data_IF_458300131781
#
_entry.id   IF_458300131781
#
_cell.length_a   1.000
_cell.length_b   1.000
_cell.length_c   1.000
_cell.angle_alpha   90.00
_cell.angle_beta   90.00
_cell.angle_gamma   90.00
#
_symmetry.space_group_name_H-M   'P 1'
#
loop_
_entity.id
_entity.type
_entity.pdbx_description
1 polymer ?
#
# COMPACT_ATOMS: atom_id res chain seq x y z
N UNK A 1 -35.96 -16.05 46.12
CA UNK A 1 -34.86 -14.42 45.96
C UNK A 1 -33.28 -15.99 45.14
N UNK A 2 -33.10 -17.18 45.99
CA UNK A 2 -32.41 -17.43 45.37
C UNK A 2 -31.92 -17.31 43.47
N UNK A 3 -33.24 -17.77 42.92
CA UNK A 3 -33.50 -18.49 41.08
C UNK A 3 -32.77 -16.72 40.78
N UNK A 4 -33.48 -15.49 41.07
CA UNK A 4 -33.39 -14.55 40.34
C UNK A 4 -31.56 -14.08 40.27
N UNK A 5 -30.74 -14.42 41.56
CA UNK A 5 -29.39 -14.21 41.55
C UNK A 5 -28.59 -14.85 41.09
N UNK A 6 -28.88 -16.49 40.85
CA UNK A 6 -28.72 -17.09 39.34
C UNK A 6 -28.47 -16.50 38.13
N UNK A 7 -29.82 -15.90 37.86
CA UNK A 7 -29.58 -15.54 36.63
C UNK A 7 -29.40 -14.76 36.45
N UNK A 8 -28.47 -13.56 37.38
CA UNK A 8 -27.98 -12.53 37.20
C UNK A 8 -26.65 -12.88 37.06
N UNK A 9 -26.10 -13.82 37.86
CA UNK A 9 -24.66 -14.20 37.82
C UNK A 9 -24.75 -14.86 36.48
N UNK A 10 -25.76 -15.31 35.68
CA UNK A 10 -25.41 -16.57 34.61
C UNK A 10 -24.91 -15.10 33.25
N UNK A 11 -26.19 -14.21 34.01
CA UNK A 11 -26.44 -12.76 32.46
C UNK A 11 -24.83 -12.54 32.89
N UNK A 12 -23.90 -12.00 33.96
CA UNK A 12 -22.67 -11.26 33.71
C UNK A 12 -21.81 -12.22 33.53
N UNK A 13 -21.94 -13.78 33.53
CA UNK A 13 -20.54 -14.39 32.93
C UNK A 13 -20.90 -14.64 31.25
N UNK A 14 -23.06 -14.65 30.85
CA UNK A 14 -22.72 -14.19 29.34
C UNK A 14 -21.93 -13.14 28.50
N UNK A 15 -22.28 -11.66 29.82
CA UNK A 15 -21.53 -10.41 29.20
C UNK A 15 -20.38 -10.46 28.75
N UNK A 16 -19.30 -11.38 29.62
CA UNK A 16 -17.69 -11.66 29.84
C UNK A 16 -17.20 -11.79 28.70
N UNK A 17 -17.85 -12.44 27.44
CA UNK A 17 -17.30 -12.81 26.37
C UNK A 17 -17.28 -12.10 25.19
N UNK A 18 -16.61 -10.77 25.54
CA UNK A 18 -16.21 -9.83 24.36
C UNK A 18 -14.85 -10.70 23.88
N UNK A 19 -15.53 -10.99 22.46
CA UNK A 19 -14.46 -11.33 21.04
C UNK A 19 -13.79 -10.45 21.24
N UNK A 20 -12.47 -10.14 21.06
CA UNK A 20 -11.36 -9.49 20.74
C UNK A 20 -11.38 -9.36 19.08
N UNK A 21 -11.53 -8.67 18.57
CA UNK A 21 -11.55 -8.13 16.77
C UNK A 21 -10.40 -8.41 16.44
N UNK A 22 -10.19 -9.55 15.68
CA UNK A 22 -8.93 -9.71 14.79
C UNK A 22 -8.14 -9.13 14.92
N UNK A 23 -6.91 -8.83 15.08
CA UNK A 23 -6.14 -7.29 14.91
C UNK A 23 -5.65 -7.80 13.46
N UNK A 24 -5.56 -7.00 12.71
CA UNK A 24 -5.56 -7.19 10.84
C UNK A 24 -4.40 -7.50 10.89
N UNK A 25 -4.26 -8.50 9.76
CA UNK A 25 -2.49 -9.15 9.35
C UNK A 25 -1.64 -7.78 9.15
N UNK A 26 -0.59 -8.03 9.73
CA UNK A 26 0.71 -7.14 9.26
C UNK A 26 1.02 -7.46 7.63
N UNK A 27 0.90 -6.10 6.94
CA UNK A 27 1.65 -5.91 5.67
C UNK A 27 3.12 -5.41 6.18
N UNK A 28 3.81 -6.45 5.43
CA UNK A 28 5.22 -6.03 5.27
C UNK A 28 5.59 -5.57 3.68
N UNK A 29 6.58 -4.85 3.56
CA UNK A 29 6.99 -4.47 2.35
C UNK A 29 8.13 -3.54 1.75
N UNK A 30 9.40 -3.78 0.60
CA UNK A 30 10.10 -2.74 0.55
C UNK A 30 10.17 -1.55 -0.15
N UNK A 31 10.30 -0.78 0.40
CA UNK A 31 10.81 1.08 -0.52
C UNK A 31 12.30 1.40 -1.42
N UNK A 32 12.05 0.32 -2.62
CA UNK A 32 13.18 0.78 -3.38
C UNK A 32 13.08 1.29 -4.55
N UNK A 33 13.63 2.03 -4.98
CA UNK A 33 13.23 2.86 -6.54
C UNK A 33 13.67 2.29 -7.48
N UNK A 34 14.87 1.36 -7.79
CA UNK A 34 15.89 0.49 -8.98
C UNK A 34 15.12 -0.83 -8.96
N UNK A 35 14.68 -0.55 -10.00
CA UNK A 35 13.90 -1.96 -10.91
C UNK A 35 14.84 -3.22 -10.48
N UNK A 36 15.94 -3.56 -10.36
CA UNK A 36 16.80 -4.29 -10.52
C UNK A 36 16.82 -5.03 -9.05
N UNK A 37 16.21 -4.54 -8.32
CA UNK A 37 16.20 -5.01 -6.79
C UNK A 37 15.06 -6.08 -7.31
N UNK A 38 14.38 -6.46 -8.09
CA UNK A 38 13.61 -7.62 -8.63
C UNK A 38 14.06 -8.61 -8.89
N UNK A 39 14.94 -8.16 -9.22
CA UNK A 39 16.05 -9.71 -9.72
C UNK A 39 16.81 -10.25 -8.84
N UNK A 40 17.59 -9.19 -7.93
CA UNK A 40 17.88 -9.42 -6.87
C UNK A 40 18.00 -11.02 -5.97
N UNK A 41 18.92 -11.99 -5.70
CA UNK A 41 18.33 -13.35 -5.37
C UNK A 41 18.32 -13.12 -3.91
N UNK A 42 18.29 -11.73 -2.82
CA UNK A 42 18.20 -11.51 -1.59
C UNK A 42 16.33 -10.64 -1.72
N UNK A 43 16.32 -10.21 -2.10
CA UNK A 43 14.74 -10.03 -2.18
C UNK A 43 14.08 -11.23 -2.20
N UNK A 44 14.33 -11.91 -3.48
CA UNK A 44 13.41 -13.16 -3.79
C UNK A 44 13.38 -14.40 -2.36
N UNK A 45 14.85 -14.28 -1.29
CA UNK A 45 14.64 -14.76 -0.21
C UNK A 45 13.91 -14.06 0.81
N UNK A 46 13.36 -12.82 0.71
CA UNK A 46 12.50 -12.35 1.40
C UNK A 46 10.85 -12.73 1.39
N UNK A 47 10.87 -13.02 0.21
CA UNK A 47 9.19 -13.58 0.23
C UNK A 47 8.17 -12.91 0.41
N UNK A 48 8.90 -11.30 -0.09
CA UNK A 48 8.04 -9.83 0.59
C UNK A 48 7.04 -9.57 -1.45
N UNK A 49 5.78 -9.31 -0.72
CA UNK A 49 4.71 -9.21 -1.56
C UNK A 49 3.82 -8.09 -2.39
N UNK A 50 4.84 -6.97 -1.75
CA UNK A 50 4.49 -5.27 -1.58
C UNK A 50 5.39 -4.52 -1.47
N UNK A 51 5.86 -3.57 -2.71
CA UNK A 51 7.10 -2.97 -2.85
C UNK A 51 6.81 -1.60 -3.49
N UNK A 52 7.01 -0.61 -2.71
CA UNK A 52 6.89 1.16 -3.05
C UNK A 52 7.41 1.49 -3.62
N UNK A 53 7.15 2.50 -4.97
CA UNK A 53 7.88 3.52 -5.49
C UNK A 53 7.42 5.05 -5.12
N UNK A 54 8.28 5.84 -4.78
CA UNK A 54 8.19 7.50 -5.11
C UNK A 54 8.25 7.97 -6.18
N UNK A 55 7.32 8.39 -6.67
CA UNK A 55 7.58 9.44 -8.34
C UNK A 55 6.94 11.08 -7.69
N UNK A 56 7.31 11.67 -8.67
CA UNK A 56 6.25 13.08 -8.19
C UNK A 56 5.14 12.97 -9.08
N UNK A 57 4.43 14.10 -8.14
CA UNK A 57 2.93 14.14 -8.61
C UNK A 57 2.50 14.27 -10.29
N UNK A 58 3.66 15.38 -11.09
CA UNK A 58 3.44 15.21 -12.45
C UNK A 58 4.25 14.32 -13.16
N UNK A 59 4.66 13.20 -12.59
CA UNK A 59 5.54 11.82 -13.21
C UNK A 59 4.84 11.81 -14.78
N UNK A 60 3.59 11.56 -14.96
CA UNK A 60 3.18 11.23 -16.08
C UNK A 60 3.45 12.73 -17.42
N UNK A 61 3.71 13.94 -16.85
CA UNK A 61 4.22 14.84 -17.87
C UNK A 61 5.62 14.76 -17.80
N UNK A 62 6.67 14.19 -17.78
CA UNK A 62 8.15 13.95 -17.51
C UNK A 62 7.91 12.79 -18.48
N UNK A 63 8.90 12.99 -19.65
CA UNK A 63 8.98 11.45 -20.65
C UNK A 63 10.04 10.74 -20.03
N UNK A 64 10.76 10.83 -18.78
CA UNK A 64 12.19 10.01 -18.43
C UNK A 64 11.29 9.79 -17.43
N UNK A 65 10.64 10.10 -16.41
CA UNK A 65 10.08 9.72 -15.29
C UNK A 65 8.30 8.60 -15.67
N UNK A 66 8.09 8.90 -16.67
CA UNK A 66 7.21 8.28 -17.20
C UNK A 66 7.68 6.82 -17.91
N UNK A 67 8.99 6.99 -18.61
CA UNK A 67 9.64 5.62 -18.69
C UNK A 67 10.19 4.98 -17.33
N UNK A 68 11.03 5.48 -16.52
CA UNK A 68 11.52 4.97 -15.53
C UNK A 68 10.16 4.18 -14.69
N UNK A 69 9.24 4.88 -14.57
CA UNK A 69 8.19 4.50 -13.62
C UNK A 69 7.28 3.03 -14.34
N UNK A 70 7.17 2.83 -16.15
CA UNK A 70 6.75 2.38 -16.37
C UNK A 70 7.99 0.60 -16.57
N UNK A 71 9.30 1.08 -16.58
CA UNK A 71 10.19 -0.06 -16.21
C UNK A 71 10.17 -0.66 -15.28
N UNK A 72 10.02 0.48 -13.81
CA UNK A 72 9.73 -0.41 -12.64
C UNK A 72 8.38 -0.66 -12.29
N UNK A 73 7.48 -0.53 -12.64
CA UNK A 73 6.20 -1.59 -12.71
C UNK A 73 6.13 -2.64 -13.66
N UNK A 74 6.51 -2.47 -14.48
CA UNK A 74 6.99 -3.80 -15.53
C UNK A 74 7.90 -4.88 -14.40
N UNK A 75 9.02 -4.24 -13.72
CA UNK A 75 9.97 -5.60 -13.34
C UNK A 75 8.78 -6.05 -12.20
N UNK A 76 8.12 -5.22 -11.51
CA UNK A 76 7.23 -5.24 -10.43
C UNK A 76 6.33 -6.80 -10.85
N UNK A 77 5.79 -6.25 -11.89
CA UNK A 77 4.93 -7.04 -12.53
C UNK A 77 5.63 -8.56 -12.64
N UNK A 78 6.72 -8.45 -13.37
CA UNK A 78 7.84 -9.51 -13.63
C UNK A 78 7.90 -10.55 -12.46
N UNK A 79 7.81 -9.88 -11.21
CA UNK A 79 8.25 -10.54 -9.96
C UNK A 79 6.77 -10.65 -9.14
N UNK A 80 5.92 -10.68 -9.44
CA UNK A 80 4.60 -10.98 -8.74
C UNK A 80 4.31 -9.65 -7.48
N UNK A 81 5.05 -8.83 -7.99
CA UNK A 81 4.95 -7.73 -6.37
C UNK A 81 4.11 -6.81 -6.56
N UNK A 82 3.32 -6.44 -5.60
CA UNK A 82 2.04 -5.29 -5.75
C UNK A 82 2.75 -4.23 -5.08
N UNK A 83 2.56 -3.39 -6.54
CA UNK A 83 3.21 -1.91 -6.21
C UNK A 83 2.05 -0.74 -5.54
N UNK A 84 3.01 -0.07 -4.42
CA UNK A 84 2.35 0.82 -3.43
C UNK A 84 3.11 2.00 -4.18
N UNK A 85 2.03 2.89 -4.94
CA UNK A 85 2.74 3.89 -5.70
C UNK A 85 2.48 5.10 -4.89
N UNK A 86 3.88 6.10 -3.99
CA UNK A 86 3.76 7.35 -3.46
C UNK A 86 4.10 8.47 -3.79
N UNK A 87 2.84 9.46 -3.88
CA UNK A 87 3.67 10.92 -5.04
C UNK A 87 4.09 11.63 -3.87
N UNK A 88 5.26 12.05 -5.04
CA UNK A 88 6.15 13.39 -4.09
C UNK A 88 6.08 14.48 -4.60
N UNK A 89 6.80 15.64 -4.26
CA UNK A 89 7.15 16.42 -5.08
C UNK A 89 7.58 16.81 -6.34
N UNK A 90 7.32 17.54 -7.08
CA UNK A 90 7.57 17.87 -8.92
C UNK A 90 9.28 18.06 -9.03
N UNK A 91 9.92 16.99 -9.95
CA UNK A 91 11.16 17.29 -10.32
C UNK A 91 11.96 18.56 -10.92
N UNK A 92 12.67 19.46 -10.97
CA UNK A 92 13.09 20.70 -11.29
C UNK A 92 12.28 21.95 -11.03
N UNK A 93 12.00 22.88 -12.16
CA UNK A 93 11.56 24.04 -11.91
C UNK A 93 10.15 24.33 -10.99
N UNK A 94 9.16 22.87 -11.27
CA UNK A 94 8.04 22.77 -10.22
C UNK A 94 8.47 22.28 -9.70
N UNK A 95 8.97 21.84 -8.67
CA UNK A 95 10.18 21.63 -6.86
C UNK A 95 8.74 21.82 -5.99
N UNK A 96 8.86 23.65 -5.98
CA UNK A 96 7.63 23.94 -4.97
C UNK A 96 6.56 24.26 -5.27
N UNK A 97 6.04 23.75 -6.97
CA UNK A 97 4.34 23.85 -7.17
C UNK A 97 4.03 22.48 -6.50
N UNK A 98 2.93 22.74 -5.57
CA UNK A 98 2.16 22.02 -5.26
C UNK A 98 0.96 21.46 -5.94
N UNK A 99 0.73 20.17 -5.94
CA UNK A 99 -0.36 19.52 -6.98
C UNK A 99 -1.68 20.13 -6.68
N UNK A 100 -2.67 20.46 -7.48
CA UNK A 100 -4.25 20.57 -7.24
C UNK A 100 -4.95 18.97 -6.86
N UNK A 101 -5.98 18.71 -5.96
CA UNK A 101 -6.59 17.65 -6.18
C UNK A 101 -6.59 17.06 -7.05
N UNK A 102 -7.10 17.11 -8.23
CA UNK A 102 -7.29 17.04 -9.51
C UNK A 102 -6.10 16.61 -9.77
N UNK A 103 -4.89 16.78 -10.18
CA UNK A 103 -3.90 16.58 -10.79
C UNK A 103 -3.40 15.69 -10.01
N UNK A 104 -3.33 14.90 -8.67
CA UNK A 104 -3.08 13.71 -7.96
C UNK A 104 -4.33 12.55 -8.23
N UNK A 105 -5.48 13.02 -8.06
CA UNK A 105 -6.51 12.21 -8.55
C UNK A 105 -6.71 11.41 -9.81
N UNK A 106 -6.28 11.77 -10.60
CA UNK A 106 -5.81 11.68 -11.81
C UNK A 106 -5.08 10.34 -12.20
N UNK A 107 -3.78 10.50 -10.96
CA UNK A 107 -2.78 9.77 -10.95
C UNK A 107 -3.20 8.25 -10.39
N UNK A 108 -3.50 8.97 -8.89
CA UNK A 108 -3.84 7.91 -8.08
C UNK A 108 -5.15 6.63 -8.80
N UNK A 109 -6.02 7.41 -10.00
CA UNK A 109 -7.08 6.34 -10.46
C UNK A 109 -6.65 5.27 -11.39
N UNK A 110 -5.50 5.59 -12.28
CA UNK A 110 -4.78 4.60 -12.83
C UNK A 110 -3.89 3.66 -11.73
N UNK A 111 -3.42 3.92 -10.55
CA UNK A 111 -2.88 3.09 -9.32
C UNK A 111 -4.19 1.89 -9.27
N UNK A 112 -5.25 2.44 -9.30
CA UNK A 112 -6.36 1.64 -8.60
C UNK A 112 -7.09 0.69 -9.58
N UNK A 113 -6.51 0.69 -10.39
CA UNK A 113 -7.24 -0.21 -11.61
C UNK A 113 -6.17 -1.31 -12.26
N UNK A 114 -4.94 -1.28 -11.64
CA UNK A 114 -3.73 -2.36 -11.92
C UNK A 114 -3.66 -3.16 -11.18
N UNK A 115 -4.44 -3.16 -10.04
CA UNK A 115 -4.59 -3.85 -8.85
C UNK A 115 -6.35 -4.92 -8.77
N UNK A 116 -6.96 -4.62 -10.00
CA UNK A 116 -8.15 -5.68 -10.51
C UNK A 116 -7.74 -6.69 -10.91
N UNK A 117 -6.82 -7.49 -10.99
CA UNK A 117 -6.88 -9.07 -12.03
C UNK A 117 -6.57 -10.07 -11.32
#
# INVERSE_FOLDING_TARGET
>A
MTRLRGLLVAGLLLASFVVAAPAGALVVGIGDQKPDMFADPRFAAMQIRYARIAVSWDVLQNAWERDALDQWLGAARAAGVTPLVGFTHARGDRRRVLPTPSATSTSSACSGRATRG
#
